data_IF_187382296132
#
_entry.id   IF_187382296132
#
_cell.length_a   1.000
_cell.length_b   1.000
_cell.length_c   1.000
_cell.angle_alpha   90.00
_cell.angle_beta   90.00
_cell.angle_gamma   90.00
#
_symmetry.space_group_name_H-M   'P 1'
#
loop_
_entity.id
_entity.type
_entity.pdbx_description
1 polymer ?
#
# COMPACT_ATOMS: atom_id res chain seq x y z
N UNK A 1 -18.27 4.33 21.03
CA UNK A 1 -18.75 3.91 19.46
C UNK A 1 -17.68 4.75 18.19
N UNK A 2 -18.32 6.33 18.51
CA UNK A 2 -17.82 7.11 17.27
C UNK A 2 -15.88 7.28 17.30
N UNK A 3 -14.73 6.74 17.92
CA UNK A 3 -13.45 6.70 17.82
C UNK A 3 -13.61 5.79 17.22
N UNK A 4 -13.98 4.25 17.21
CA UNK A 4 -13.88 3.31 16.39
C UNK A 4 -14.20 3.20 15.42
N UNK A 5 -15.34 3.99 14.38
CA UNK A 5 -15.77 4.14 13.47
C UNK A 5 -14.87 5.25 12.96
N UNK A 6 -13.74 5.98 13.13
CA UNK A 6 -12.98 6.71 12.56
C UNK A 6 -11.28 5.76 12.70
N UNK A 7 -10.89 4.82 13.55
CA UNK A 7 -9.67 4.30 13.73
C UNK A 7 -10.02 3.10 12.56
N UNK A 8 -11.16 2.42 12.89
CA UNK A 8 -11.36 1.01 12.36
C UNK A 8 -10.78 0.89 10.96
N UNK A 9 -11.74 2.46 10.47
CA UNK A 9 -11.30 2.52 8.71
C UNK A 9 -9.94 3.20 8.28
N UNK A 10 -9.70 3.56 8.95
CA UNK A 10 -8.33 4.50 9.06
C UNK A 10 -6.98 3.33 8.53
N UNK A 11 -7.25 2.23 9.60
CA UNK A 11 -6.52 1.51 9.99
C UNK A 11 -6.38 0.21 8.61
N UNK A 12 -7.60 0.05 8.16
CA UNK A 12 -7.87 -0.87 6.98
C UNK A 12 -8.00 -0.09 6.12
N UNK A 13 -7.72 0.97 5.66
CA UNK A 13 -7.38 1.99 4.32
C UNK A 13 -5.35 1.58 4.48
N UNK A 14 -5.08 2.14 5.41
CA UNK A 14 -3.42 2.31 5.45
C UNK A 14 -3.09 0.52 5.21
N UNK A 15 -3.61 -0.46 5.72
CA UNK A 15 -3.17 -1.94 5.56
C UNK A 15 -3.62 -2.30 3.85
N UNK A 16 -4.81 -2.33 3.83
CA UNK A 16 -5.27 -2.16 1.88
C UNK A 16 -4.59 -1.77 1.07
N UNK A 17 -3.94 -0.54 1.53
CA UNK A 17 -3.08 0.42 0.42
C UNK A 17 -1.84 -0.66 0.52
N UNK A 18 -1.56 -1.45 1.14
CA UNK A 18 0.17 -2.31 0.88
C UNK A 18 -0.44 -3.27 0.96
N UNK A 19 -1.31 -3.98 0.63
CA UNK A 19 -2.08 -5.34 0.08
C UNK A 19 -0.78 -5.86 -1.23
N UNK A 20 -0.18 -6.68 -0.91
CA UNK A 20 0.95 -7.71 -1.38
C UNK A 20 0.19 -8.67 -1.39
N UNK A 21 -0.61 -9.66 -0.98
CA UNK A 21 -0.78 -11.02 -0.65
C UNK A 21 -1.83 -11.25 -1.49
N UNK A 22 -3.20 -10.56 -1.39
CA UNK A 22 -4.28 -10.94 -2.32
C UNK A 22 -3.77 -10.52 -3.56
N UNK A 23 -3.23 -9.37 -4.23
CA UNK A 23 -3.30 -8.94 -5.27
C UNK A 23 -1.81 -9.97 -6.12
N UNK A 24 -1.31 -10.68 -5.41
CA UNK A 24 -0.17 -11.63 -6.00
C UNK A 24 -0.90 -12.99 -6.08
N UNK A 25 -1.29 -13.22 -5.22
CA UNK A 25 -1.88 -14.95 -4.99
C UNK A 25 -3.51 -14.68 -5.31
N UNK A 26 -4.37 -14.33 -5.98
CA UNK A 26 -5.71 -14.03 -6.93
C UNK A 26 -5.51 -13.65 -8.35
N UNK A 27 -4.84 -12.86 -8.85
CA UNK A 27 -4.31 -12.22 -9.87
C UNK A 27 -2.99 -12.28 -10.55
N UNK A 28 -1.95 -12.50 -9.74
CA UNK A 28 -0.69 -12.58 -10.12
C UNK A 28 -0.61 -10.80 -10.78
N UNK A 29 -1.09 -10.18 -10.75
CA UNK A 29 -0.93 -8.68 -11.55
C UNK A 29 -2.08 -9.07 -12.96
N UNK A 30 -3.10 -9.89 -13.40
CA UNK A 30 -3.63 -9.85 -14.56
C UNK A 30 -4.50 -9.44 -14.48
N UNK A 31 -5.97 -8.91 -15.69
CA UNK A 31 -5.12 -9.07 -17.17
C UNK A 31 -4.39 -8.06 -17.57
N UNK A 32 -3.47 -8.27 -17.74
CA UNK A 32 -2.49 -7.20 -19.14
C UNK A 32 -1.69 -6.24 -17.68
N UNK A 33 -1.68 -6.17 -16.78
CA UNK A 33 -0.64 -5.52 -15.78
C UNK A 33 -1.74 -4.85 -15.19
N UNK A 34 -2.99 -4.74 -15.01
CA UNK A 34 -4.26 -3.73 -14.62
C UNK A 34 -4.40 -3.67 -13.09
N UNK A 35 -4.13 -4.41 -13.13
CA UNK A 35 -4.84 -5.22 -11.19
C UNK A 35 -3.29 -4.74 -10.05
N UNK A 36 -2.09 -3.98 -10.83
CA UNK A 36 -0.68 -4.31 -9.56
C UNK A 36 -1.25 -2.71 -9.28
N UNK A 37 -1.42 -3.19 -7.81
CA UNK A 37 -1.25 -2.20 -6.71
C UNK A 37 0.55 -1.96 -6.47
N UNK A 38 0.87 -0.74 -6.25
CA UNK A 38 1.99 -0.12 -5.49
C UNK A 38 3.01 -1.08 -5.26
N UNK A 39 2.39 -2.01 -4.17
CA UNK A 39 3.32 -3.06 -3.71
C UNK A 39 3.65 -4.22 -4.67
N UNK A 40 2.80 -4.70 -5.34
CA UNK A 40 3.11 -5.68 -6.59
C UNK A 40 4.00 -4.99 -7.54
N UNK A 41 4.07 -4.11 -8.42
CA UNK A 41 4.74 -3.52 -9.08
C UNK A 41 6.21 -3.01 -8.74
N UNK A 42 6.45 -2.58 -7.54
CA UNK A 42 7.91 -2.39 -7.03
C UNK A 42 8.51 -3.82 -6.74
N UNK A 43 8.01 -4.58 -6.67
CA UNK A 43 8.74 -6.66 -6.51
C UNK A 43 8.79 -6.94 -8.67
N UNK A 44 7.61 -6.16 -9.05
CA UNK A 44 8.05 -6.70 -10.64
C UNK A 44 9.31 -6.07 -11.02
N UNK A 45 9.23 -4.79 -11.04
CA UNK A 45 10.85 -4.21 -11.51
C UNK A 45 11.68 -4.58 -10.72
N UNK A 46 12.19 -4.74 -9.92
CA UNK A 46 12.90 -5.84 -9.12
C UNK A 46 13.68 -6.76 -10.15
N UNK A 47 12.09 -7.71 -10.32
CA UNK A 47 12.76 -9.14 -10.95
C UNK A 47 12.50 -8.85 -12.37
N UNK A 48 12.71 -7.19 -13.12
CA UNK A 48 13.10 -6.78 -14.50
C UNK A 48 14.57 -6.23 -14.48
N UNK A 49 15.17 -6.35 -13.54
CA UNK A 49 16.32 -5.80 -13.43
C UNK A 49 16.38 -4.23 -13.21
N UNK A 50 15.33 -3.91 -13.03
CA UNK A 50 14.53 -2.43 -12.83
C UNK A 50 14.58 -1.67 -11.96
N UNK A 51 15.97 -1.28 -11.10
CA UNK A 51 15.99 -0.85 -9.57
C UNK A 51 15.31 0.16 -9.42
N UNK A 52 15.62 1.12 -10.33
CA UNK A 52 15.16 2.62 -10.62
C UNK A 52 13.57 2.90 -10.56
N UNK A 53 12.98 1.98 -11.50
CA UNK A 53 11.46 2.05 -11.80
C UNK A 53 10.99 1.50 -10.01
N UNK A 54 11.67 0.45 -9.63
CA UNK A 54 11.19 -0.41 -8.41
C UNK A 54 10.97 0.41 -6.82
N UNK A 55 11.95 1.48 -7.07
CA UNK A 55 12.17 2.51 -6.20
C UNK A 55 11.56 3.53 -6.56
N UNK A 56 11.08 4.01 -7.74
CA UNK A 56 9.76 4.89 -7.89
C UNK A 56 8.81 4.62 -6.88
N UNK A 57 8.46 3.42 -7.83
CA UNK A 57 7.00 2.99 -7.17
C UNK A 57 7.00 2.74 -6.00
N UNK A 58 7.90 2.88 -5.17
CA UNK A 58 7.69 2.73 -3.45
C UNK A 58 7.61 3.88 -2.83
N UNK A 59 8.62 4.41 -3.85
CA UNK A 59 8.97 6.26 -2.95
C UNK A 59 7.50 7.09 -3.62
N UNK A 60 6.98 6.97 -4.80
CA UNK A 60 5.69 7.17 -4.68
C UNK A 60 4.30 7.11 -3.99
N UNK A 61 4.25 6.12 -2.84
CA UNK A 61 3.55 5.64 -2.18
C UNK A 61 3.76 6.20 -0.81
N UNK A 62 5.07 6.62 -0.39
CA UNK A 62 5.23 7.18 1.30
C UNK A 62 4.84 8.65 1.49
N UNK A 63 4.83 9.48 0.76
CA UNK A 63 4.08 10.18 0.96
C UNK A 63 2.60 10.36 0.88
N UNK A 64 1.32 9.52 0.52
CA UNK A 64 0.65 9.74 1.15
C UNK A 64 0.31 8.62 2.62
N UNK A 65 1.46 7.24 2.62
CA UNK A 65 1.33 6.50 3.45
C UNK A 65 1.47 7.27 4.97
N UNK A 66 2.88 7.95 4.76
CA UNK A 66 3.22 8.95 6.05
C UNK A 66 2.63 9.63 6.98
N UNK A 67 1.82 10.49 6.49
CA UNK A 67 0.74 11.03 6.44
C UNK A 67 -0.74 10.59 7.71
N UNK A 68 -0.70 9.44 6.92
CA UNK A 68 -2.43 8.61 7.11
C UNK A 68 -1.33 7.80 8.49
N UNK A 69 -0.51 7.19 8.56
CA UNK A 69 -0.19 6.73 9.59
C UNK A 69 0.52 7.59 10.70
N UNK A 70 0.90 8.62 10.46
CA UNK A 70 1.05 9.80 11.78
C UNK A 70 -0.09 10.30 11.97
N UNK A 71 -1.34 10.75 11.35
CA UNK A 71 -2.59 11.01 11.62
C UNK A 71 -3.14 9.83 12.88
N UNK A 72 -2.77 8.48 12.43
CA UNK A 72 -3.41 7.14 13.21
C UNK A 72 -2.97 7.20 14.48
N UNK A 73 -1.73 7.66 14.21
CA UNK A 73 -0.69 7.11 15.95
C UNK A 73 -0.91 8.38 16.51
N UNK A 74 -0.95 9.79 16.47
CA UNK A 74 -1.01 11.01 17.25
C UNK A 74 -3.03 10.51 17.57
N UNK A 75 -3.46 10.02 17.05
CA UNK A 75 -5.23 9.87 17.59
C UNK A 75 -5.14 8.53 18.55
N UNK A 76 -4.03 7.28 18.56
CA UNK A 76 -4.13 6.16 19.26
C UNK A 76 -3.50 6.90 20.63
N UNK A 77 -2.45 7.59 20.20
CA UNK A 77 -1.51 8.22 21.88
C UNK A 77 -2.45 8.45 22.61
N UNK A 78 -3.90 9.44 22.43
CA UNK A 78 -4.60 10.05 23.62
C UNK A 78 -5.58 8.87 23.96
#
# INVERSE_FOLDING_TARGET
MQTLYITCPLLSMIWTLGDFNSVYLLTGGGPADLTHVLATLGIRYLRLDQLSLAMASIVCALPLVLPLIYFMMKRLSR
#
